data_IF_779249663773
#
_entry.id   IF_779249663773
#
_cell.length_a   1.000
_cell.length_b   1.000
_cell.length_c   1.000
_cell.angle_alpha   90.00
_cell.angle_beta   90.00
_cell.angle_gamma   90.00
#
_symmetry.space_group_name_H-M   'P 1'
#
loop_
_entity.id
_entity.type
_entity.pdbx_description
1 polymer ?
#
# COMPACT_ATOMS: atom_id res chain seq x y z
N UNK A 1 -14.37 -11.77 23.15
CA UNK A 1 -14.88 -13.02 21.94
C UNK A 1 -15.64 -12.17 20.95
N UNK A 2 -16.33 -11.10 21.24
CA UNK A 2 -17.42 -10.53 20.18
C UNK A 2 -16.83 -9.77 19.03
N UNK A 3 -15.44 -9.28 19.00
CA UNK A 3 -14.76 -8.75 18.35
C UNK A 3 -14.44 -9.36 16.96
N UNK A 4 -14.01 -10.34 17.06
CA UNK A 4 -13.39 -11.38 16.11
C UNK A 4 -14.80 -12.12 14.93
N UNK A 5 -16.13 -11.99 15.71
CA UNK A 5 -17.36 -12.56 15.16
C UNK A 5 -17.87 -11.04 14.07
N UNK A 6 -17.36 -9.99 14.42
CA UNK A 6 -17.47 -8.84 13.54
C UNK A 6 -17.08 -9.09 12.14
N UNK A 7 -15.86 -8.97 12.75
CA UNK A 7 -14.60 -9.23 11.52
C UNK A 7 -14.95 -9.99 10.65
N UNK A 8 -15.62 -11.03 11.08
CA UNK A 8 -15.65 -12.69 10.35
C UNK A 8 -17.14 -12.36 9.71
N UNK A 9 -18.07 -11.77 9.94
CA UNK A 9 -19.28 -11.38 9.47
C UNK A 9 -19.13 -9.98 8.04
N UNK A 10 -17.95 -9.11 8.49
CA UNK A 10 -17.51 -8.30 7.67
C UNK A 10 -16.98 -8.63 6.59
N UNK A 11 -16.38 -9.34 6.85
CA UNK A 11 -15.59 -10.46 5.71
C UNK A 11 -16.47 -11.30 4.62
N UNK A 12 -17.18 -11.49 5.39
CA UNK A 12 -18.52 -12.50 4.84
C UNK A 12 -19.42 -12.01 3.80
N UNK A 13 -19.26 -10.74 3.95
CA UNK A 13 -20.43 -9.90 3.27
C UNK A 13 -20.29 -8.90 2.46
N UNK A 14 -18.58 -8.78 2.53
CA UNK A 14 -18.41 -8.63 0.73
C UNK A 14 -17.72 -9.54 0.37
N UNK A 15 -18.49 -10.39 0.02
CA UNK A 15 -18.09 -11.98 -0.72
C UNK A 15 -18.91 -12.81 -0.95
N UNK A 16 -19.96 -11.51 -1.42
CA UNK A 16 -21.53 -12.15 -2.85
C UNK A 16 -20.83 -11.61 -3.87
N UNK A 17 -20.22 -12.71 -4.88
CA UNK A 17 -20.11 -11.56 -5.99
C UNK A 17 -21.17 -11.31 -6.82
N UNK A 18 -21.56 -9.93 -7.00
CA UNK A 18 -22.35 -9.42 -8.43
C UNK A 18 -21.81 -10.29 -9.35
N UNK A 19 -22.59 -11.23 -10.15
CA UNK A 19 -22.07 -11.78 -11.15
C UNK A 19 -21.74 -11.22 -12.49
N UNK A 20 -20.76 -10.58 -12.62
CA UNK A 20 -20.68 -9.82 -13.50
C UNK A 20 -20.77 -10.56 -14.65
N UNK A 21 -22.09 -10.71 -15.81
CA UNK A 21 -21.97 -11.19 -16.96
C UNK A 21 -20.51 -11.40 -17.46
N UNK A 22 -20.42 -12.97 -16.96
CA UNK A 22 -19.51 -13.11 -18.18
C UNK A 22 -19.64 -13.31 -19.50
N UNK A 23 -20.04 -12.39 -20.32
CA UNK A 23 -19.72 -12.57 -21.75
C UNK A 23 -18.82 -13.11 -22.45
N UNK A 24 -19.02 -14.32 -23.52
CA UNK A 24 -17.64 -15.15 -23.68
C UNK A 24 -16.83 -14.27 -24.93
N UNK A 25 -16.02 -14.52 -25.38
CA UNK A 25 -15.63 -14.94 -26.73
C UNK A 25 -13.79 -14.96 -26.58
N UNK A 26 -13.39 -16.27 -26.49
CA UNK A 26 -12.01 -16.74 -26.89
C UNK A 26 -11.47 -16.28 -27.62
N UNK A 27 -10.44 -15.60 -28.05
CA UNK A 27 -9.88 -15.22 -28.65
C UNK A 27 -8.10 -15.25 -27.94
N UNK A 28 -7.28 -15.99 -28.21
CA UNK A 28 -6.04 -16.14 -28.09
C UNK A 28 -5.41 -15.20 -28.53
N UNK A 29 -5.02 -13.90 -27.10
CA UNK A 29 -4.29 -12.22 -27.29
C UNK A 29 -3.28 -12.96 -26.11
N UNK A 30 -2.60 -13.25 -26.69
CA UNK A 30 -1.00 -13.25 -26.11
C UNK A 30 -0.95 -12.24 -24.36
N UNK A 31 -1.26 -13.10 -22.91
CA UNK A 31 -0.79 -12.43 -22.02
C UNK A 31 0.29 -11.59 -21.85
N UNK A 32 0.02 -10.02 -21.36
CA UNK A 32 1.32 -9.75 -21.24
C UNK A 32 2.36 -10.28 -20.25
N UNK A 33 3.18 -10.20 -20.27
CA UNK A 33 4.21 -10.32 -18.45
C UNK A 33 3.36 -9.81 -17.71
N UNK A 34 3.36 -10.75 -16.67
CA UNK A 34 2.77 -10.67 -15.66
C UNK A 34 4.05 -10.61 -14.68
N UNK A 35 4.14 -8.93 -14.51
CA UNK A 35 5.28 -8.41 -13.95
C UNK A 35 5.10 -8.27 -12.15
N UNK A 36 4.93 -9.82 -11.74
CA UNK A 36 5.00 -9.25 -10.37
C UNK A 36 6.30 -9.18 -9.71
N UNK A 37 6.30 -7.48 -9.82
CA UNK A 37 7.62 -7.16 -9.38
C UNK A 37 8.08 -8.13 -7.99
N UNK A 38 9.41 -7.93 -8.11
CA UNK A 38 9.83 -9.07 -6.90
C UNK A 38 9.55 -7.91 -5.87
N UNK A 39 9.57 -6.17 -5.34
CA UNK A 39 9.59 -5.77 -4.59
C UNK A 39 7.96 -6.03 -3.81
N UNK A 40 6.93 -6.86 -4.27
CA UNK A 40 5.88 -7.37 -3.16
C UNK A 40 6.46 -8.29 -2.34
N UNK A 41 7.78 -9.52 -2.82
CA UNK A 41 8.30 -10.27 -1.38
C UNK A 41 9.06 -9.49 -0.58
N UNK A 42 9.79 -8.32 -1.40
CA UNK A 42 11.13 -7.76 -0.53
C UNK A 42 10.29 -7.30 0.40
N UNK A 43 8.92 -6.81 0.43
CA UNK A 43 8.49 -5.76 1.35
C UNK A 43 7.99 -6.99 2.62
N UNK A 44 7.69 -7.99 2.30
CA UNK A 44 6.94 -9.34 2.98
C UNK A 44 7.82 -9.43 3.95
N UNK A 45 8.20 -9.92 3.14
CA UNK A 45 10.05 -10.50 3.77
C UNK A 45 10.31 -9.28 4.94
N UNK A 46 10.67 -8.44 4.56
CA UNK A 46 11.30 -7.59 5.49
C UNK A 46 10.13 -7.33 6.66
N UNK A 47 8.79 -7.03 6.22
CA UNK A 47 8.20 -6.99 7.72
C UNK A 47 7.90 -8.33 8.03
N UNK A 48 8.12 -9.53 7.39
CA UNK A 48 7.87 -10.86 8.43
C UNK A 48 9.73 -10.79 9.53
N UNK A 49 10.72 -10.15 9.11
CA UNK A 49 11.80 -9.72 9.59
C UNK A 49 11.85 -9.04 10.61
N UNK A 50 11.16 -7.76 10.68
CA UNK A 50 10.51 -6.75 11.88
C UNK A 50 9.63 -7.15 12.21
N UNK A 51 8.79 -8.19 12.38
CA UNK A 51 7.89 -8.74 13.20
C UNK A 51 8.71 -9.99 14.04
N UNK A 52 9.74 -10.63 13.90
CA UNK A 52 9.89 -11.55 14.52
C UNK A 52 11.33 -10.81 15.47
N UNK A 53 11.86 -9.85 14.95
CA UNK A 53 12.91 -9.14 15.71
C UNK A 53 12.30 -8.61 17.02
N UNK A 54 10.69 -8.07 16.97
CA UNK A 54 9.71 -7.59 17.72
C UNK A 54 9.31 -8.46 18.84
N UNK A 55 9.33 -10.08 18.41
CA UNK A 55 8.51 -10.78 18.85
C UNK A 55 9.58 -11.53 19.61
N UNK A 56 10.91 -11.18 19.00
CA UNK A 56 12.56 -12.02 20.31
C UNK A 56 12.96 -10.80 21.49
N UNK A 57 11.77 -9.94 21.67
CA UNK A 57 11.99 -9.28 22.77
C UNK A 57 11.20 -9.66 23.59
N UNK A 58 9.88 -10.74 23.44
CA UNK A 58 8.82 -10.59 24.07
C UNK A 58 8.60 -12.31 25.14
N UNK A 59 8.88 -11.97 26.16
CA UNK A 59 9.33 -13.40 26.80
C UNK A 59 8.03 -13.91 27.39
N UNK A 60 8.30 -14.94 26.03
CA UNK A 60 6.55 -16.16 25.88
C UNK A 60 6.46 -16.62 24.48
N UNK A 61 6.33 -18.00 24.44
CA UNK A 61 6.03 -18.27 23.10
C UNK A 61 4.66 -18.34 22.08
N UNK A 62 3.83 -18.55 22.82
CA UNK A 62 2.33 -17.77 22.86
C UNK A 62 2.06 -16.62 22.03
N UNK A 63 2.80 -15.54 23.02
CA UNK A 63 2.66 -14.17 22.48
C UNK A 63 3.52 -13.85 21.13
N UNK A 64 4.58 -14.52 20.73
CA UNK A 64 5.47 -14.54 19.61
C UNK A 64 4.99 -15.16 18.69
N UNK A 65 3.83 -16.20 18.74
CA UNK A 65 2.88 -16.35 17.26
C UNK A 65 2.02 -15.62 17.55
N UNK A 66 1.11 -15.36 18.19
CA UNK A 66 0.15 -14.41 18.39
C UNK A 66 0.92 -12.68 17.53
N UNK A 67 1.88 -12.67 17.65
CA UNK A 67 1.98 -11.39 17.23
C UNK A 67 2.62 -11.25 15.68
N UNK A 68 3.30 -12.68 15.36
CA UNK A 68 3.84 -12.80 14.23
C UNK A 68 2.66 -13.10 13.13
N UNK A 69 1.36 -14.21 13.40
CA UNK A 69 0.49 -14.23 13.25
C UNK A 69 -0.25 -13.26 12.71
N UNK A 70 -0.52 -11.90 13.66
CA UNK A 70 -1.40 -10.87 13.66
C UNK A 70 -0.37 -10.22 12.70
N UNK A 71 0.85 -9.79 12.67
CA UNK A 71 1.68 -9.39 11.58
C UNK A 71 1.35 -9.42 10.26
N UNK A 72 1.19 -10.99 9.77
CA UNK A 72 1.09 -11.50 8.43
C UNK A 72 -0.35 -11.16 7.98
N UNK A 73 -1.23 -11.71 8.58
CA UNK A 73 -2.46 -10.61 8.44
C UNK A 73 -3.16 -9.29 8.61
N UNK A 74 -2.19 -8.40 9.25
CA UNK A 74 -2.42 -6.80 8.78
C UNK A 74 -1.29 -6.39 8.10
N UNK A 75 -0.69 -6.84 7.81
CA UNK A 75 0.40 -6.88 6.22
C UNK A 75 -0.63 -7.22 4.96
N UNK A 76 -1.39 -8.35 5.27
CA UNK A 76 -1.87 -8.85 3.92
C UNK A 76 -3.41 -7.59 3.80
N UNK A 77 -4.16 -7.32 5.20
CA UNK A 77 -4.98 -6.75 5.31
C UNK A 77 -5.18 -5.05 5.47
N UNK A 78 -4.17 -4.90 5.45
CA UNK A 78 -3.78 -3.29 5.57
C UNK A 78 -4.05 -2.70 4.04
N UNK A 79 -3.31 -3.28 3.24
CA UNK A 79 -3.70 -2.81 1.57
C UNK A 79 -4.94 -2.96 1.05
N UNK A 80 -5.71 -4.11 1.38
CA UNK A 80 -6.60 -4.33 0.68
C UNK A 80 -7.68 -3.15 1.45
N UNK A 81 -7.78 -3.10 2.89
CA UNK A 81 -8.59 -1.78 3.26
C UNK A 81 -8.33 -0.64 3.29
N UNK A 82 -7.26 -0.52 2.58
CA UNK A 82 -6.48 1.27 2.31
C UNK A 82 -7.29 1.37 1.08
N UNK A 83 -6.79 0.14 0.00
CA UNK A 83 -7.80 0.36 -1.38
C UNK A 83 -9.11 0.79 -1.00
N UNK A 84 -9.48 0.04 -0.36
CA UNK A 84 -11.26 0.19 -0.31
C UNK A 84 -11.74 1.29 0.21
N UNK A 85 -10.99 1.77 1.59
CA UNK A 85 -11.14 3.21 2.05
C UNK A 85 -10.90 4.13 1.05
N UNK A 86 -10.03 4.44 -0.04
CA UNK A 86 -9.22 5.49 -0.64
C UNK A 86 -10.51 5.56 -1.34
N UNK A 87 -11.26 4.52 -2.48
CA UNK A 87 -11.94 4.39 -3.39
C UNK A 87 -13.58 5.11 -3.11
N UNK A 88 -13.59 4.61 -1.18
CA UNK A 88 -14.71 5.39 -0.58
C UNK A 88 -15.19 6.79 -0.06
N UNK A 89 -13.50 6.85 0.60
CA UNK A 89 -13.34 8.22 1.60
C UNK A 89 -11.89 8.65 1.91
N UNK A 90 -11.77 9.08 0.26
CA UNK A 90 -10.39 9.53 0.16
C UNK A 90 -9.64 10.85 1.30
N UNK A 91 -10.99 11.40 1.80
CA UNK A 91 -10.66 12.44 3.12
C UNK A 91 -10.13 11.42 4.41
N UNK A 92 -11.13 10.99 4.76
CA UNK A 92 -10.89 9.97 5.88
C UNK A 92 -9.66 8.94 6.08
N UNK A 93 -9.20 8.63 4.70
CA UNK A 93 -7.83 7.89 4.65
C UNK A 93 -6.47 8.84 4.96
N UNK A 94 -6.98 9.91 4.43
CA UNK A 94 -5.97 11.25 4.54
C UNK A 94 -5.95 11.46 5.90
N UNK A 95 -6.76 11.36 7.03
CA UNK A 95 -7.10 11.74 8.16
C UNK A 95 -6.57 10.78 9.08
N UNK A 96 -6.69 9.78 8.68
CA UNK A 96 -6.34 8.26 9.44
C UNK A 96 -4.49 8.18 9.08
N UNK A 97 -4.11 8.42 7.78
CA UNK A 97 -2.79 8.77 7.81
C UNK A 97 -2.00 9.57 8.55
N UNK A 98 -2.82 10.88 8.61
CA UNK A 98 -1.87 11.75 9.80
C UNK A 98 -2.22 11.69 10.97
N UNK A 99 -3.50 10.67 11.57
CA UNK A 99 -3.59 10.34 12.84
C UNK A 99 -2.35 9.60 12.88
N UNK A 100 -2.01 8.69 12.90
CA UNK A 100 -1.14 7.65 12.50
C UNK A 100 0.08 7.83 12.98
N UNK A 101 0.64 9.05 11.85
CA UNK A 101 1.92 9.59 11.80
C UNK A 101 2.03 10.32 13.25
N UNK A 102 1.39 10.92 13.70
CA UNK A 102 1.28 12.33 14.89
C UNK A 102 1.14 10.97 16.06
N UNK A 103 0.49 9.88 15.88
CA UNK A 103 0.64 8.86 17.08
C UNK A 103 1.96 8.74 17.25
N UNK A 104 2.50 7.97 15.83
CA UNK A 104 3.86 7.01 15.99
C UNK A 104 4.61 8.05 16.82
N UNK A 105 4.48 9.65 16.11
CA UNK A 105 5.98 10.70 16.12
C UNK A 105 5.83 10.76 17.85
N UNK A 106 4.65 11.36 18.45
CA UNK A 106 4.51 11.00 19.93
C UNK A 106 4.80 10.56 20.79
N UNK A 107 4.62 8.93 20.31
CA UNK A 107 4.69 7.48 21.00
C UNK A 107 6.24 7.87 21.01
N UNK A 108 7.26 8.00 19.75
CA UNK A 108 8.50 8.06 19.75
C UNK A 108 9.30 8.99 20.62
N UNK A 109 8.59 10.29 20.84
CA UNK A 109 8.99 11.44 21.71
C UNK A 109 9.42 10.98 22.99
N UNK A 110 8.17 10.23 23.37
CA UNK A 110 8.35 9.81 25.06
C UNK A 110 9.65 8.90 24.93
N UNK A 111 9.75 7.69 24.42
CA UNK A 111 11.06 7.21 24.57
C UNK A 111 11.92 7.60 24.03
N UNK A 112 12.26 8.54 23.35
CA UNK A 112 14.01 9.04 22.28
C UNK A 112 13.95 10.44 21.81
N UNK A 113 13.75 11.46 22.10
CA UNK A 113 14.11 12.94 21.66
C UNK A 113 14.21 12.35 20.32
N UNK A 114 16.03 12.09 19.57
CA UNK A 114 17.05 12.38 18.60
C UNK A 114 15.72 11.37 17.94
N UNK A 115 15.35 10.30 18.27
CA UNK A 115 15.27 9.15 17.00
C UNK A 115 13.54 9.57 16.98
N UNK A 116 12.81 9.99 17.42
CA UNK A 116 11.53 10.72 17.10
C UNK A 116 11.68 12.13 16.26
N UNK A 117 13.01 12.90 16.11
CA UNK A 117 13.44 13.91 15.03
C UNK A 117 13.78 13.18 13.56
N UNK A 118 14.52 12.19 13.87
CA UNK A 118 14.79 11.25 13.01
C UNK A 118 13.79 10.70 12.11
N UNK A 119 12.52 10.53 12.54
CA UNK A 119 11.25 9.77 12.16
C UNK A 119 10.30 10.75 11.43
N UNK A 120 11.02 12.06 12.19
CA UNK A 120 9.73 13.11 11.62
C UNK A 120 10.94 13.54 10.44
N UNK A 121 11.91 13.61 10.07
CA UNK A 121 12.62 14.09 8.73
C UNK A 121 12.39 13.26 7.69
N UNK A 122 12.45 11.84 8.02
CA UNK A 122 12.00 10.31 7.12
C UNK A 122 10.55 10.74 6.79
N UNK A 123 9.20 10.86 7.34
CA UNK A 123 8.00 10.76 7.10
C UNK A 123 8.40 12.19 6.22
N UNK A 124 8.62 13.28 6.40
CA UNK A 124 8.63 14.54 5.51
C UNK A 124 9.65 13.99 4.64
N UNK A 125 10.84 13.72 4.28
CA UNK A 125 11.19 13.48 3.05
C UNK A 125 10.63 12.43 2.04
N UNK A 126 10.05 11.40 2.58
CA UNK A 126 9.52 10.36 1.71
C UNK A 126 7.57 10.97 1.16
N UNK A 127 7.13 11.19 2.36
CA UNK A 127 6.06 11.91 2.19
C UNK A 127 5.63 13.38 1.29
N UNK A 128 6.74 14.58 1.39
CA UNK A 128 6.57 15.40 0.80
C UNK A 128 7.67 16.07 0.04
N UNK A 129 8.99 15.38 0.08
CA UNK A 129 10.01 15.77 -0.58
C UNK A 129 10.23 15.28 -1.57
N UNK A 130 10.26 13.81 -1.60
CA UNK A 130 10.47 12.94 -2.52
C UNK A 130 9.93 13.09 -3.79
N UNK A 131 8.12 12.78 -3.49
CA UNK A 131 7.62 12.92 -4.92
C UNK A 131 7.30 14.67 -5.36
N UNK A 132 7.42 15.38 -4.32
CA UNK A 132 7.85 17.07 -5.03
C UNK A 132 8.93 17.11 -5.86
N UNK A 133 10.22 16.41 -5.52
CA UNK A 133 11.27 16.36 -6.06
C UNK A 133 11.14 15.86 -7.36
N UNK A 134 10.66 14.68 -7.69
CA UNK A 134 10.06 13.53 -8.28
C UNK A 134 9.01 14.44 -9.67
N UNK A 135 7.98 15.11 -9.60
CA UNK A 135 7.34 15.88 -10.17
C UNK A 135 7.93 17.11 -10.78
N UNK A 136 8.91 17.38 -9.87
CA UNK A 136 9.73 18.47 -10.38
C UNK A 136 10.82 18.27 -11.23
N UNK A 137 11.58 17.20 -11.56
CA UNK A 137 12.31 16.56 -12.50
C UNK A 137 11.23 15.91 -13.83
N UNK A 138 10.15 15.55 -13.09
CA UNK A 138 9.03 15.07 -14.42
C UNK A 138 9.23 15.96 -15.74
N UNK A 139 8.88 17.20 -15.43
CA UNK A 139 8.89 18.69 -16.37
C UNK A 139 9.91 18.62 -16.83
N UNK A 140 11.03 18.21 -16.63
CA UNK A 140 12.70 18.55 -17.23
C UNK A 140 13.23 17.21 -18.09
N UNK A 141 11.94 16.20 -18.44
CA UNK A 141 11.98 15.10 -19.30
C UNK A 141 11.85 15.35 -20.25
N UNK A 142 12.47 15.68 -21.20
CA UNK A 142 12.24 16.08 -22.79
C UNK A 142 11.40 14.23 -23.31
N UNK A 143 10.10 14.67 -24.06
CA UNK A 143 9.23 13.52 -24.54
C UNK A 143 10.03 13.24 -25.68
N UNK A 144 10.74 12.07 -25.40
CA UNK A 144 11.61 11.73 -26.65
C UNK A 144 10.22 10.77 -27.55
N UNK A 145 9.87 11.53 -28.43
CA UNK A 145 8.69 11.25 -29.20
C UNK A 145 9.21 9.64 -29.74
N UNK A 146 9.47 8.41 -29.86
CA UNK A 146 9.04 7.92 -30.79
C UNK A 146 8.56 7.48 -32.03
N UNK A 147 9.08 6.77 -32.90
CA UNK A 147 8.27 7.49 -34.39
C UNK A 147 6.78 6.54 -34.17
N UNK A 148 6.89 6.33 -32.93
CA UNK A 148 5.34 5.50 -32.94
C UNK A 148 4.59 6.06 -31.69
N UNK A 149 4.82 7.18 -31.40
CA UNK A 149 4.35 7.95 -30.00
C UNK A 149 3.23 8.61 -30.42
N UNK A 150 3.12 9.16 -31.23
CA UNK A 150 1.78 10.03 -31.88
C UNK A 150 1.68 9.30 -33.24
N UNK A 151 0.36 8.46 -33.18
CA UNK A 151 -0.34 9.08 -34.70
C UNK A 151 -1.30 10.26 -35.43
N UNK A 152 -0.56 11.39 -35.52
CA UNK A 152 -1.00 12.53 -35.92
C UNK A 152 -2.25 12.29 -36.69
N UNK A 153 -3.26 11.82 -36.43
CA UNK A 153 -4.51 12.22 -37.22
C UNK A 153 -4.80 13.70 -37.77
N UNK A 154 -4.38 14.05 -39.18
CA UNK A 154 -4.13 15.30 -40.13
C UNK A 154 -5.45 14.94 -40.41
N UNK A 155 -6.71 15.53 -39.94
CA UNK A 155 -8.29 16.30 -40.10
C UNK A 155 -7.76 17.44 -41.59
N UNK A 156 -7.64 16.56 -42.65
CA UNK A 156 -7.74 17.14 -44.05
C UNK A 156 -8.87 17.21 -44.65
N UNK A 157 -9.78 18.02 -44.96
CA UNK A 157 -10.98 18.15 -45.52
C UNK A 157 -11.08 17.95 -47.00
N UNK A 158 -11.40 16.88 -47.65
CA UNK A 158 -11.15 16.95 -48.95
C UNK A 158 -12.38 17.78 -49.89
#
# INVERSE_FOLDING_TARGET
MAAGALLLHVACHDYSPCPSTQGGCTMEAEEPPSDDGPWAAISLNGALFGAVCLASRLTGSGPVLALSSLAVALFLLAPLLASWVQDRWPRLQMALTLAHGVLALTSCWQQSPPLAAGLAVTLLAVGLLLPGHFVYCHQYRESIHGPWDEAVIDDQPH
#
